data_IF_597950258986
#
_entry.id   IF_597950258986
#
_cell.length_a   1.000
_cell.length_b   1.000
_cell.length_c   1.000
_cell.angle_alpha   90.00
_cell.angle_beta   90.00
_cell.angle_gamma   90.00
#
_symmetry.space_group_name_H-M   'P 1'
#
loop_
_entity.id
_entity.type
_entity.pdbx_description
1 polymer ?
#
# COMPACT_ATOMS: atom_id res chain seq x y z
N UNK A 1 2.25 -6.07 -7.43
CA UNK A 1 1.01 -5.97 -8.44
C UNK A 1 1.62 -4.97 -9.16
N UNK A 2 1.28 -5.04 -10.59
CA UNK A 2 2.07 -4.39 -12.29
C UNK A 2 0.96 -3.67 -13.12
N UNK A 3 0.86 -2.49 -13.23
CA UNK A 3 0.17 -1.68 -13.45
C UNK A 3 1.05 -1.13 -14.41
N UNK A 4 0.99 -0.38 -15.75
CA UNK A 4 1.64 0.32 -16.85
C UNK A 4 1.07 1.54 -16.80
N UNK A 5 1.71 2.14 -15.80
CA UNK A 5 1.64 3.78 -15.42
C UNK A 5 2.51 4.39 -16.69
N UNK A 6 2.18 5.84 -17.07
CA UNK A 6 2.88 6.15 -18.03
C UNK A 6 4.41 6.83 -17.03
N UNK A 7 5.03 6.92 -18.12
CA UNK A 7 6.43 7.28 -17.53
C UNK A 7 6.80 8.95 -16.58
N UNK A 8 7.21 9.03 -15.42
CA UNK A 8 7.66 10.01 -14.21
C UNK A 8 8.00 11.29 -15.20
N UNK A 9 7.32 12.53 -15.90
CA UNK A 9 7.61 13.76 -16.07
C UNK A 9 9.05 14.89 -14.80
N UNK A 10 9.35 14.24 -14.07
CA UNK A 10 10.37 15.14 -13.35
C UNK A 10 11.82 14.56 -13.75
N UNK A 11 11.75 14.60 -14.82
CA UNK A 11 13.64 14.39 -15.52
C UNK A 11 13.70 13.16 -16.41
N UNK A 12 13.38 13.04 -17.52
CA UNK A 12 13.91 12.06 -18.76
C UNK A 12 14.09 10.80 -18.43
N UNK A 13 13.19 10.15 -17.83
CA UNK A 13 13.03 8.76 -17.51
C UNK A 13 11.64 8.10 -18.06
N UNK A 14 12.25 7.83 -19.04
CA UNK A 14 10.92 6.82 -19.64
C UNK A 14 10.70 5.29 -18.93
N UNK A 15 11.27 5.33 -17.54
CA UNK A 15 11.37 4.12 -16.81
C UNK A 15 10.01 4.06 -15.92
N UNK A 16 8.90 3.19 -15.60
CA UNK A 16 7.98 3.56 -14.41
C UNK A 16 8.66 3.29 -13.46
N UNK A 17 7.63 3.77 -12.28
CA UNK A 17 8.07 3.92 -11.25
C UNK A 17 8.35 2.74 -10.34
N UNK A 18 8.86 2.05 -9.42
CA UNK A 18 9.51 0.46 -9.41
C UNK A 18 9.38 0.56 -7.79
N UNK A 19 8.89 -0.19 -6.86
CA UNK A 19 8.87 -0.83 -5.53
C UNK A 19 9.51 -2.31 -5.50
N UNK A 20 10.52 -2.43 -5.47
CA UNK A 20 11.03 -4.51 -5.56
C UNK A 20 10.89 -4.65 -4.12
N UNK A 21 11.07 -4.01 -3.51
CA UNK A 21 11.08 -4.56 -1.70
C UNK A 21 10.29 -3.85 -0.89
N UNK A 22 8.90 -4.00 -0.52
CA UNK A 22 8.04 -3.65 0.07
C UNK A 22 8.15 -4.72 1.63
N UNK A 23 8.76 -4.21 2.23
CA UNK A 23 9.19 -4.70 3.63
C UNK A 23 8.11 -5.50 4.11
N UNK A 24 7.57 -6.30 4.83
CA UNK A 24 6.34 -6.79 5.24
C UNK A 24 6.97 -6.96 6.72
N UNK A 25 8.25 -6.94 7.03
CA UNK A 25 8.40 -7.12 8.16
C UNK A 25 10.16 -6.66 8.50
N UNK A 26 10.42 -7.51 8.99
CA UNK A 26 12.16 -7.95 9.40
C UNK A 26 12.75 -9.00 10.02
N UNK A 27 13.95 -9.40 9.71
CA UNK A 27 14.43 -10.79 10.27
C UNK A 27 14.31 -11.06 11.64
N UNK A 28 14.42 -12.40 11.61
CA UNK A 28 14.28 -12.55 13.00
C UNK A 28 15.71 -12.02 13.77
N UNK A 29 15.77 -11.69 14.47
CA UNK A 29 17.01 -11.29 15.17
C UNK A 29 16.93 -11.80 16.95
N UNK A 30 17.21 -12.48 17.45
CA UNK A 30 16.98 -13.15 18.66
C UNK A 30 16.99 -12.11 19.78
N UNK A 31 16.82 -11.04 19.90
CA UNK A 31 16.55 -9.67 20.90
C UNK A 31 15.15 -9.13 20.37
N UNK A 32 14.58 -9.28 19.38
CA UNK A 32 13.09 -8.85 18.38
C UNK A 32 12.52 -9.41 17.58
N UNK A 33 11.19 -9.46 17.42
CA UNK A 33 10.16 -9.91 16.64
C UNK A 33 9.62 -8.64 16.01
N UNK A 34 10.29 -8.16 15.24
CA UNK A 34 9.57 -6.99 14.28
C UNK A 34 8.65 -7.22 13.96
N UNK A 35 7.27 -6.94 14.39
CA UNK A 35 6.23 -7.21 13.49
C UNK A 35 5.36 -5.66 12.88
N UNK A 36 5.15 -5.60 11.51
CA UNK A 36 4.78 -4.53 10.68
C UNK A 36 3.05 -4.66 10.81
N UNK A 37 2.93 -3.57 11.64
CA UNK A 37 1.01 -3.58 11.31
C UNK A 37 0.92 -3.16 9.82
N UNK A 38 -0.48 -4.11 9.34
CA UNK A 38 -0.91 -4.11 8.22
C UNK A 38 -1.33 -3.07 8.01
N UNK A 39 -1.68 -1.89 8.80
CA UNK A 39 -2.09 -0.78 8.52
C UNK A 39 -1.41 0.46 7.87
N UNK A 40 0.11 0.38 8.43
CA UNK A 40 0.87 0.87 7.66
C UNK A 40 1.72 -0.29 6.46
N UNK A 41 2.05 -0.72 6.44
CA UNK A 41 2.11 -1.77 5.12
C UNK A 41 1.09 -1.09 4.03
N UNK A 42 -0.59 -1.27 4.50
CA UNK A 42 -1.34 -0.54 3.39
C UNK A 42 -1.30 1.13 2.79
N UNK A 43 -1.22 1.67 4.26
CA UNK A 43 -0.77 2.70 3.79
C UNK A 43 0.59 3.22 2.83
N UNK A 44 1.51 2.50 3.27
CA UNK A 44 2.69 2.70 2.29
C UNK A 44 2.53 2.10 0.80
N UNK A 45 2.05 1.26 1.14
CA UNK A 45 1.55 1.08 -0.56
C UNK A 45 0.65 1.58 -1.01
N UNK A 46 -0.34 2.62 -0.60
CA UNK A 46 -1.85 3.46 -1.16
C UNK A 46 -0.78 4.74 -1.58
N UNK A 47 -0.08 4.90 -0.43
CA UNK A 47 0.74 5.92 -0.42
C UNK A 47 1.87 6.07 -1.60
N UNK A 48 2.43 4.91 -2.33
CA UNK A 48 3.14 4.88 -3.34
C UNK A 48 2.85 5.06 -4.63
N UNK A 49 1.28 4.04 -4.66
CA UNK A 49 0.42 4.10 -5.83
C UNK A 49 0.11 5.63 -6.36
N UNK A 50 -0.57 6.18 -4.92
CA UNK A 50 -1.41 7.34 -5.84
C UNK A 50 -0.39 8.88 -6.09
N UNK A 51 0.88 8.63 -5.83
CA UNK A 51 2.05 9.43 -6.08
C UNK A 51 2.67 8.63 -7.22
N UNK A 52 1.85 8.02 -8.64
CA UNK A 52 2.31 7.09 -9.90
C UNK A 52 3.42 5.95 -9.58
N UNK A 53 3.49 5.54 -8.54
CA UNK A 53 3.47 3.59 -7.87
C UNK A 53 2.99 3.13 -9.03
N UNK A 54 3.81 2.22 -10.01
CA UNK A 54 3.19 0.84 -11.06
C UNK A 54 3.63 0.13 -10.53
N UNK A 55 4.68 -0.40 -9.78
CA UNK A 55 4.73 -1.60 -9.70
C UNK A 55 5.13 -1.54 -8.03
N UNK A 56 4.66 -2.85 -7.27
CA UNK A 56 4.91 -3.16 -5.99
C UNK A 56 4.92 -4.24 -5.53
N UNK A 57 6.20 -5.01 -5.07
CA UNK A 57 6.45 -6.60 -4.69
C UNK A 57 6.70 -6.41 -3.30
N UNK A 58 6.22 -7.28 -2.81
CA UNK A 58 5.77 -7.61 -1.01
C UNK A 58 7.32 -8.42 -0.42
N UNK A 59 8.11 -8.18 0.08
CA UNK A 59 9.15 -8.82 0.33
C UNK A 59 9.13 -8.71 2.41
N UNK A 60 8.57 -10.36 2.48
CA UNK A 60 8.51 -11.00 1.86
C UNK A 60 6.70 -11.56 1.72
N UNK A 61 6.24 -12.03 0.34
CA UNK A 61 4.57 -12.36 0.73
C UNK A 61 4.51 -13.91 1.35
N UNK A 62 5.71 -14.36 1.06
CA UNK A 62 5.60 -15.93 1.65
C UNK A 62 7.77 -16.13 2.13
N UNK A 63 7.68 -16.06 3.54
CA UNK A 63 8.85 -16.32 3.60
C UNK A 63 9.73 -17.56 3.73
N UNK A 64 8.77 -18.25 4.72
CA UNK A 64 9.04 -19.56 5.03
C UNK A 64 10.48 -20.04 5.48
N UNK A 65 11.31 -21.61 5.38
CA UNK A 65 12.30 -21.53 6.42
C UNK A 65 13.49 -21.63 5.50
N UNK A 66 14.57 -21.48 6.04
CA UNK A 66 16.06 -21.85 5.85
C UNK A 66 16.36 -23.23 6.54
N UNK A 67 15.85 -24.16 5.62
CA UNK A 67 16.38 -25.38 5.82
C UNK A 67 17.61 -25.92 5.26
N UNK A 68 18.47 -26.61 6.05
CA UNK A 68 19.68 -27.16 6.07
C UNK A 68 20.90 -26.69 6.55
N UNK A 69 21.71 -26.12 6.10
CA UNK A 69 23.29 -25.76 6.71
C UNK A 69 23.66 -24.89 5.76
N UNK A 70 23.10 -24.37 4.60
CA UNK A 70 23.97 -23.73 2.97
C UNK A 70 22.88 -22.66 3.04
N UNK A 71 21.78 -22.62 3.43
CA UNK A 71 20.54 -21.65 3.11
C UNK A 71 20.16 -20.31 4.26
N UNK A 72 20.70 -20.39 5.11
CA UNK A 72 20.82 -18.99 6.22
C UNK A 72 22.21 -18.28 5.92
N UNK A 73 22.09 -17.20 5.99
CA UNK A 73 23.04 -16.29 6.27
C UNK A 73 23.62 -16.14 7.22
N UNK A 74 25.04 -15.56 7.98
CA UNK A 74 25.66 -15.35 9.46
C UNK A 74 24.54 -14.68 10.39
N UNK A 75 24.09 -15.45 11.63
CA UNK A 75 23.21 -15.52 12.30
C UNK A 75 21.43 -15.45 12.26
N UNK A 76 21.42 -15.66 10.62
CA UNK A 76 20.05 -15.81 10.32
C UNK A 76 19.55 -17.11 11.10
N UNK A 77 18.43 -16.71 11.89
CA UNK A 77 17.72 -17.70 12.00
C UNK A 77 16.95 -19.17 11.20
N UNK A 78 16.98 -20.11 11.43
CA UNK A 78 16.11 -21.08 10.65
C UNK A 78 14.60 -20.57 10.20
N UNK A 79 13.98 -19.86 11.37
CA UNK A 79 12.70 -19.30 10.32
C UNK A 79 13.02 -17.76 9.38
N UNK A 80 12.18 -18.01 8.65
CA UNK A 80 12.33 -16.97 7.94
C UNK A 80 11.08 -16.19 7.48
N UNK A 81 9.99 -16.33 8.87
CA UNK A 81 8.40 -15.84 8.21
C UNK A 81 8.52 -14.30 8.57
N UNK A 82 9.42 -13.67 8.64
CA UNK A 82 9.33 -12.27 7.95
C UNK A 82 7.96 -11.47 8.46
N UNK A 83 7.06 -11.84 9.46
CA UNK A 83 6.43 -11.42 9.38
C UNK A 83 5.17 -11.19 7.68
N UNK A 84 5.06 -11.81 7.61
CA UNK A 84 4.65 -12.24 5.61
C UNK A 84 3.38 -12.49 5.60
N UNK A 85 2.56 -11.83 4.88
CA UNK A 85 1.06 -11.99 4.73
C UNK A 85 0.74 -14.16 4.41
N UNK A 86 1.75 -14.84 3.99
CA UNK A 86 1.42 -16.10 3.94
C UNK A 86 2.58 -16.24 5.12
N UNK A 87 2.37 -16.65 6.59
CA UNK A 87 3.02 -17.21 7.31
C UNK A 87 4.38 -18.34 7.54
N UNK A 88 5.55 -18.77 8.03
CA UNK A 88 6.55 -19.96 7.63
C UNK A 88 6.06 -21.16 6.97
N UNK A 89 4.69 -21.34 7.55
CA UNK A 89 4.25 -22.62 8.03
C UNK A 89 3.30 -22.94 6.42
N UNK A 90 2.88 -21.88 5.93
CA UNK A 90 1.94 -21.66 4.70
C UNK A 90 0.94 -21.25 4.71
N UNK A 91 0.71 -20.59 6.06
CA UNK A 91 -0.94 -20.44 6.24
C UNK A 91 -1.05 -18.54 6.36
N UNK A 92 -2.26 -18.71 6.17
CA UNK A 92 -2.90 -16.96 5.94
C UNK A 92 -2.71 -16.41 7.19
N UNK A 93 -1.91 -15.01 7.34
CA UNK A 93 -1.81 -14.23 8.63
C UNK A 93 -2.53 -13.46 8.48
N UNK A 94 -3.81 -13.76 9.59
CA UNK A 94 -4.87 -12.56 9.56
C UNK A 94 -4.91 -11.68 10.94
N UNK A 95 -5.16 -10.17 10.60
CA UNK A 95 -5.56 -10.08 9.29
C UNK A 95 -4.75 -9.53 8.11
N UNK A 96 -3.54 -9.44 8.24
CA UNK A 96 -2.51 -9.07 7.00
C UNK A 96 -3.01 -9.35 5.86
N UNK A 97 -3.03 -11.03 5.35
CA UNK A 97 -3.74 -10.97 4.45
C UNK A 97 -4.58 -10.70 3.74
N UNK A 98 -6.00 -10.92 4.40
CA UNK A 98 -7.08 -10.12 4.21
C UNK A 98 -6.97 -8.70 3.76
N UNK A 99 -6.80 -7.94 4.74
CA UNK A 99 -6.72 -6.67 4.00
C UNK A 99 -5.92 -6.12 3.19
N UNK A 100 -4.43 -6.65 3.01
CA UNK A 100 -3.69 -6.72 1.78
C UNK A 100 -4.63 -6.85 0.39
N UNK A 101 -5.32 -8.27 0.49
CA UNK A 101 -6.05 -8.74 -0.40
C UNK A 101 -7.22 -7.58 -0.99
N UNK A 102 -7.98 -7.41 0.04
CA UNK A 102 -9.26 -6.49 -0.23
C UNK A 102 -8.55 -4.63 -0.70
N UNK A 103 -7.27 -4.18 -0.11
CA UNK A 103 -6.06 -3.21 -0.92
C UNK A 103 -6.34 -3.19 -2.19
N UNK A 104 -5.60 -4.69 -2.56
CA UNK A 104 -5.18 -5.16 -4.12
C UNK A 104 -6.84 -4.77 -4.59
N UNK A 105 -8.00 -5.08 -4.30
CA UNK A 105 -9.26 -5.29 -5.08
C UNK A 105 -9.70 -4.00 -5.08
N UNK A 106 -9.62 -2.79 -4.30
CA UNK A 106 -9.57 -1.42 -4.00
C UNK A 106 -8.74 -0.84 -5.73
N UNK A 107 -7.61 -1.44 -5.60
CA UNK A 107 -6.41 -0.64 -6.32
C UNK A 107 -6.69 -1.59 -8.02
N UNK A 108 -7.29 -2.64 -8.13
CA UNK A 108 -7.81 -3.07 -9.40
C UNK A 108 -9.26 -2.32 -9.87
N UNK A 109 -10.15 -2.23 -9.49
CA UNK A 109 -10.76 -0.91 -9.24
C UNK A 109 -10.61 0.20 -10.14
N UNK A 110 -9.80 0.82 -9.13
CA UNK A 110 -9.27 2.12 -10.26
C UNK A 110 -8.09 1.94 -10.97
N UNK A 111 -7.40 0.82 -11.68
CA UNK A 111 -6.68 0.44 -12.92
C UNK A 111 -6.93 1.08 -13.70
N UNK A 112 -8.17 0.70 -14.59
CA UNK A 112 -8.61 1.62 -15.64
C UNK A 112 -8.36 3.66 -15.87
N UNK A 113 -8.72 3.97 -14.76
CA UNK A 113 -8.20 5.12 -14.48
C UNK A 113 -6.47 5.45 -13.99
N UNK A 114 -5.70 5.01 -13.22
CA UNK A 114 -4.74 4.80 -12.98
C UNK A 114 -3.21 4.47 -14.21
N UNK A 115 -3.89 3.82 -15.22
CA UNK A 115 -2.99 3.37 -16.17
C UNK A 115 -3.25 4.88 -17.49
N UNK A 116 -4.24 5.20 -17.42
CA UNK A 116 -4.33 6.37 -18.29
C UNK A 116 -4.11 7.98 -18.21
N UNK A 117 -3.87 8.03 -17.26
CA UNK A 117 -3.34 9.16 -16.47
C UNK A 117 -2.80 9.73 -15.38
N UNK A 118 -2.48 10.55 -14.91
CA UNK A 118 -1.24 10.58 -13.91
C UNK A 118 -2.20 11.75 -13.04
N UNK A 119 -1.58 11.84 -11.73
CA UNK A 119 -2.79 11.87 -10.60
C UNK A 119 -2.33 13.85 -10.84
N UNK A 120 -3.73 14.18 -10.48
CA UNK A 120 -3.57 15.49 -10.00
C UNK A 120 -3.78 15.83 -8.33
N UNK A 121 -2.80 16.42 -8.14
CA UNK A 121 -2.63 16.86 -6.41
C UNK A 121 -3.46 18.23 -5.65
N UNK A 122 -4.35 18.06 -4.85
CA UNK A 122 -4.60 19.05 -4.12
C UNK A 122 -4.22 18.91 -2.50
N UNK A 123 -4.43 20.02 -2.07
CA UNK A 123 -4.19 20.59 -0.49
C UNK A 123 -5.35 21.13 0.04
N UNK A 124 -6.15 20.16 0.93
CA UNK A 124 -7.49 20.88 1.50
C UNK A 124 -7.32 21.10 2.56
N UNK A 125 -5.65 20.85 3.28
CA UNK A 125 -5.52 21.19 4.96
C UNK A 125 -4.35 20.82 4.92
N UNK A 126 -3.76 20.75 5.94
CA UNK A 126 -2.21 20.59 6.82
C UNK A 126 -2.87 19.23 6.95
N UNK A 127 -1.72 18.47 6.53
CA UNK A 127 -1.07 17.13 6.49
C UNK A 127 -2.24 16.03 5.41
N UNK A 128 -3.14 17.15 4.80
CA UNK A 128 -4.11 16.51 3.92
C UNK A 128 -4.26 16.30 2.59
N UNK A 129 -4.22 15.25 1.62
CA UNK A 129 -3.55 15.67 -0.04
C UNK A 129 -4.82 14.62 -0.38
N UNK A 130 -5.29 15.18 -1.66
CA UNK A 130 -6.18 14.44 -2.60
C UNK A 130 -5.92 13.99 -3.81
N UNK A 131 -4.98 12.84 -3.94
CA UNK A 131 -4.74 12.62 -5.51
C UNK A 131 -5.74 11.74 -6.21
N UNK A 132 -6.15 12.70 -7.39
CA UNK A 132 -7.16 12.30 -8.71
C UNK A 132 -6.46 11.63 -10.07
N UNK A 133 -7.02 10.29 -10.04
CA UNK A 133 -6.97 9.98 -11.75
C UNK A 133 -8.30 10.03 -12.27
N UNK A 134 -8.41 11.37 -13.16
CA UNK A 134 -9.10 11.49 -14.25
C UNK A 134 -8.71 11.64 -15.13
N UNK A 135 -10.02 10.44 -15.88
CA UNK A 135 -9.04 10.44 -17.78
C UNK A 135 -10.58 9.95 -18.60
N UNK A 136 -10.61 9.69 -20.00
CA UNK A 136 -11.69 9.22 -20.26
C UNK A 136 -12.33 7.89 -19.89
N UNK A 137 -11.25 6.77 -19.31
CA UNK A 137 -11.72 5.65 -18.84
C UNK A 137 -12.24 5.61 -17.69
N UNK A 138 -12.02 6.25 -16.59
CA UNK A 138 -12.81 6.27 -15.22
C UNK A 138 -12.09 7.78 -14.52
N UNK A 139 -12.40 7.91 -13.13
CA UNK A 139 -12.24 8.58 -12.56
C UNK A 139 -11.50 7.63 -11.01
N UNK A 140 -10.46 8.00 -10.90
CA UNK A 140 -10.13 6.91 -9.09
C UNK A 140 -9.76 8.49 -8.37
N UNK A 141 -9.65 8.37 -6.61
CA UNK A 141 -9.70 9.50 -5.80
C UNK A 141 -8.88 8.69 -4.64
N UNK A 142 -7.45 9.22 -4.36
CA UNK A 142 -7.13 8.68 -2.73
C UNK A 142 -6.93 10.20 -2.20
N UNK A 143 -7.45 9.78 -1.18
CA UNK A 143 -7.45 10.70 0.27
C UNK A 143 -6.57 10.24 1.36
N UNK A 144 -5.91 11.06 1.52
CA UNK A 144 -4.64 10.95 2.43
C UNK A 144 -4.49 11.50 3.44
N UNK A 145 -4.46 11.14 4.91
CA UNK A 145 -4.17 11.60 5.85
C UNK A 145 -2.37 11.65 7.13
N UNK A 146 -1.97 12.51 6.79
CA UNK A 146 -0.69 12.03 6.88
C UNK A 146 -0.30 12.61 8.48
N UNK A 147 -1.54 13.31 9.26
CA UNK A 147 -1.52 13.36 10.53
C UNK A 147 -1.46 11.98 11.29
N UNK A 148 -0.59 11.43 12.37
CA UNK A 148 -0.06 10.33 12.97
C UNK A 148 -0.88 10.16 14.00
N UNK A 149 -1.73 11.55 14.49
CA UNK A 149 -2.25 11.13 15.68
C UNK A 149 -3.83 11.69 15.84
N UNK A 150 -4.07 12.50 14.90
CA UNK A 150 -4.85 13.04 14.95
C UNK A 150 -6.03 12.51 13.87
N UNK A 151 -7.30 12.89 13.65
CA UNK A 151 -8.59 12.33 12.52
C UNK A 151 -8.92 13.39 11.97
N UNK A 152 -9.15 13.49 10.44
CA UNK A 152 -9.90 14.86 10.22
C UNK A 152 -10.57 14.46 8.77
N UNK A 153 -11.38 15.33 8.52
CA UNK A 153 -12.33 15.10 7.77
C UNK A 153 -12.40 16.18 6.55
N UNK A 154 -11.79 15.09 5.36
CA UNK A 154 -12.50 15.99 4.20
C UNK A 154 -13.51 16.27 3.50
N UNK A 155 -13.27 17.53 2.71
CA UNK A 155 -14.66 17.50 1.65
C UNK A 155 -13.76 17.49 0.27
N UNK A 156 -14.58 16.30 0.12
CA UNK A 156 -14.19 16.25 -1.76
C UNK A 156 -15.33 16.04 -2.85
N UNK A 157 -15.47 16.62 -3.76
CA UNK A 157 -16.71 16.74 -4.79
C UNK A 157 -17.65 16.58 -3.80
N UNK A 158 -18.36 17.70 -2.91
CA UNK A 158 -18.94 17.94 -2.30
C UNK A 158 -19.78 17.11 -1.21
N UNK A 159 -18.72 15.53 -0.86
CA UNK A 159 -18.94 14.88 0.09
C UNK A 159 -17.95 15.17 0.92
N UNK A 160 -18.30 14.65 2.43
CA UNK A 160 -17.03 14.78 3.59
C UNK A 160 -16.50 13.25 4.01
N UNK A 161 -15.48 13.07 4.04
CA UNK A 161 -14.51 11.94 4.20
C UNK A 161 -14.38 11.74 5.55
N UNK A 162 -14.11 11.05 6.46
CA UNK A 162 -13.47 10.33 7.28
C UNK A 162 -12.38 9.98 7.65
N UNK A 163 -11.32 10.67 7.58
CA UNK A 163 -10.10 10.05 7.67
C UNK A 163 -9.55 9.75 8.60
N UNK A 164 -8.91 8.37 9.39
CA UNK A 164 -8.32 8.00 10.46
C UNK A 164 -6.70 8.37 10.72
N UNK A 165 -6.17 8.84 11.36
CA UNK A 165 -4.61 9.10 11.10
C UNK A 165 -4.05 7.95 10.64
N UNK A 166 -3.05 8.69 10.04
CA UNK A 166 -2.02 7.57 9.00
C UNK A 166 -3.09 6.73 8.12
N UNK A 167 -3.78 7.26 7.50
CA UNK A 167 -4.47 6.67 6.89
C UNK A 167 -4.67 6.94 5.24
N UNK A 168 -4.94 6.08 3.89
CA UNK A 168 -5.59 6.33 2.73
C UNK A 168 -6.62 6.20 2.36
N UNK A 169 -8.03 6.29 2.55
CA UNK A 169 -8.81 6.00 1.50
C UNK A 169 -8.68 5.94 0.40
N UNK A 170 -9.29 5.05 -0.38
CA UNK A 170 -9.84 4.44 -1.87
C UNK A 170 -10.22 5.03 -2.45
N UNK A 171 -11.55 5.87 -3.23
CA UNK A 171 -12.21 5.91 -4.34
C UNK A 171 -12.21 5.44 -5.60
N UNK A 172 -12.28 3.92 -6.44
CA UNK A 172 -12.27 4.12 -7.83
C UNK A 172 -13.82 4.79 -8.51
N UNK A 173 -14.51 5.09 -8.03
CA UNK A 173 -15.15 6.15 -8.85
C UNK A 173 -15.20 7.31 -8.33
N UNK A 174 -14.33 8.07 -7.68
CA UNK A 174 -13.97 9.28 -6.88
C UNK A 174 -15.34 10.10 -6.29
N UNK A 175 -15.90 8.61 -5.86
CA UNK A 175 -17.28 9.07 -4.94
C UNK A 175 -17.65 7.91 -3.78
N UNK A 176 -17.12 6.75 -3.82
CA UNK A 176 -17.57 5.72 -2.78
C UNK A 176 -16.14 5.32 -2.22
N UNK A 177 -15.86 5.52 -1.05
CA UNK A 177 -14.87 5.25 -0.33
C UNK A 177 -14.74 3.72 -0.16
N UNK A 178 -14.21 2.94 -1.04
CA UNK A 178 -13.87 1.00 -0.46
C UNK A 178 -13.51 0.60 0.24
N UNK A 179 -12.15 1.21 0.43
CA UNK A 179 -11.02 1.22 1.47
C UNK A 179 -10.42 2.03 2.08
N UNK A 180 -9.90 1.76 3.71
CA UNK A 180 -9.55 2.61 4.06
C UNK A 180 -8.28 1.98 4.47
N UNK A 181 -7.15 2.42 4.47
CA UNK A 181 -5.84 1.52 4.99
C UNK A 181 -5.56 1.42 6.47
N UNK A 182 -6.51 2.19 7.52
CA UNK A 182 -6.59 1.76 8.89
C UNK A 182 -7.62 1.50 9.29
N UNK A 183 -9.12 0.63 8.67
CA UNK A 183 -9.97 0.23 9.28
C UNK A 183 -9.64 -1.09 8.30
N UNK A 184 -8.91 -1.64 9.54
CA UNK A 184 -8.85 -3.24 9.35
C UNK A 184 -10.51 -4.19 9.45
N UNK A 185 -11.13 -4.80 8.66
CA UNK A 185 -12.32 -5.75 8.77
C UNK A 185 -11.51 -6.84 9.54
N UNK A 186 -12.59 -7.34 10.57
CA UNK A 186 -11.80 -8.79 11.59
C UNK A 186 -12.72 -9.56 11.14
#
# INVERSE_FOLDING_TARGET
>A
MVFTAKPSDRKKSHNPKMWTEAWTGCLWIPLFYPQRPVEDLAFSVARFIQNNGSFINYYMYHGGTNFGRTTAGLFIATSYDYDAPIDEYGLQREPKWGHLRDLHQAIKLCEPALVSTYPTVTWPGNNLQVHVFNSKSGCAAFLANYDTKSSATVTFQNMRYDLPPWSVSILPDCKNAVFNTARVRK
#
